data_IF_261278919607
#
_entry.id   IF_261278919607
#
_cell.length_a   1.000
_cell.length_b   1.000
_cell.length_c   1.000
_cell.angle_alpha   90.00
_cell.angle_beta   90.00
_cell.angle_gamma   90.00
#
_symmetry.space_group_name_H-M   'P 1'
#
loop_
_entity.id
_entity.type
_entity.pdbx_description
1 polymer ?
#
# COMPACT_ATOMS: atom_id res chain seq x y z
N UNK A 1 -4.36 -7.71 29.28
CA UNK A 1 -4.65 -6.83 27.89
C UNK A 1 -5.75 -7.57 26.92
N UNK A 2 -6.60 -6.70 26.63
CA UNK A 2 -8.20 -7.24 26.32
C UNK A 2 -7.79 -7.89 25.00
N UNK A 3 -8.68 -8.46 24.51
CA UNK A 3 -9.07 -9.73 23.24
C UNK A 3 -9.70 -8.96 22.37
N UNK A 4 -9.01 -8.63 21.77
CA UNK A 4 -9.63 -8.52 20.26
C UNK A 4 -11.18 -7.34 19.71
N UNK A 5 -10.36 -6.44 20.25
CA UNK A 5 -11.58 -5.19 19.08
C UNK A 5 -11.09 -5.20 17.55
N UNK A 6 -11.17 -5.96 16.31
CA UNK A 6 -11.29 -5.48 15.27
C UNK A 6 -11.95 -5.73 14.41
N UNK A 7 -13.37 -6.47 14.68
CA UNK A 7 -14.62 -7.17 13.77
C UNK A 7 -15.08 -6.04 13.01
N UNK A 8 -15.36 -5.24 13.08
CA UNK A 8 -16.31 -3.95 12.41
C UNK A 8 -16.14 -2.78 12.27
N UNK A 9 -14.83 -2.33 11.25
CA UNK A 9 -14.33 -1.08 10.69
C UNK A 9 -14.43 -1.47 9.35
N UNK A 10 -14.56 -2.65 8.55
CA UNK A 10 -14.78 -2.31 7.31
C UNK A 10 -16.60 -2.40 6.78
N UNK A 11 -16.10 -1.85 5.75
CA UNK A 11 -17.53 -1.75 4.85
C UNK A 11 -18.74 -3.34 5.20
N UNK A 12 -17.95 -3.96 5.35
CA UNK A 12 -18.37 -5.09 5.36
C UNK A 12 -19.37 -5.82 6.53
N UNK A 13 -18.85 -5.15 7.63
CA UNK A 13 -18.73 -4.92 8.96
C UNK A 13 -19.94 -4.00 9.24
N UNK A 14 -19.67 -2.79 9.01
CA UNK A 14 -21.07 -1.53 8.47
C UNK A 14 -22.39 -2.40 8.15
N UNK A 15 -22.40 -3.31 7.06
CA UNK A 15 -23.33 -3.54 6.43
C UNK A 15 -23.94 -4.73 7.29
N UNK A 16 -23.51 -5.30 7.56
CA UNK A 16 -23.83 -6.82 8.69
C UNK A 16 -24.36 -6.25 10.16
N UNK A 17 -24.08 -5.36 10.57
CA UNK A 17 -24.33 -4.44 11.68
C UNK A 17 -25.76 -3.25 11.60
N UNK A 18 -25.61 -2.95 10.42
CA UNK A 18 -26.54 -2.52 9.94
C UNK A 18 -28.27 -2.77 9.65
N UNK A 19 -27.76 -4.34 8.81
CA UNK A 19 -28.69 -4.89 8.69
C UNK A 19 -29.62 -6.13 9.95
N UNK A 20 -28.29 -6.31 10.92
CA UNK A 20 -28.89 -6.62 12.31
C UNK A 20 -29.93 -5.85 12.93
N UNK A 21 -29.53 -4.77 12.97
CA UNK A 21 -29.92 -3.64 13.64
C UNK A 21 -31.67 -3.32 12.96
N UNK A 22 -31.59 -3.30 11.54
CA UNK A 22 -33.20 -3.46 10.76
C UNK A 22 -33.46 -4.72 11.08
N UNK A 23 -33.30 -5.84 11.04
CA UNK A 23 -33.86 -6.73 11.51
C UNK A 23 -34.64 -7.09 13.01
N UNK A 24 -34.10 -6.50 13.87
CA UNK A 24 -34.29 -6.37 14.91
C UNK A 24 -35.71 -5.43 15.51
N UNK A 25 -35.44 -3.74 14.79
CA UNK A 25 -36.59 -3.42 14.79
C UNK A 25 -38.21 -3.22 14.05
N UNK A 26 -37.91 -4.19 13.49
CA UNK A 26 -38.53 -4.55 12.23
C UNK A 26 -39.60 -5.70 12.63
N UNK A 27 -39.78 -6.12 13.65
CA UNK A 27 -40.27 -7.81 14.13
C UNK A 27 -41.95 -7.92 13.24
N UNK A 28 -42.25 -6.98 12.41
CA UNK A 28 -43.70 -6.99 11.79
C UNK A 28 -43.93 -6.96 10.63
N UNK A 29 -42.73 -6.58 9.96
CA UNK A 29 -42.75 -7.02 8.28
C UNK A 29 -41.46 -8.00 8.05
N UNK A 30 -42.33 -9.12 7.54
CA UNK A 30 -41.25 -10.50 7.52
C UNK A 30 -40.15 -10.30 6.18
N UNK A 31 -40.57 -9.12 5.35
CA UNK A 31 -39.77 -9.23 4.51
C UNK A 31 -38.67 -8.24 4.19
N UNK A 32 -37.76 -7.46 5.01
CA UNK A 32 -36.33 -7.10 4.96
C UNK A 32 -35.01 -6.79 5.23
N UNK A 33 -34.95 -7.85 6.05
CA UNK A 33 -33.58 -8.57 6.19
C UNK A 33 -33.09 -9.30 5.54
N UNK A 34 -32.00 -9.18 5.08
CA UNK A 34 -30.76 -10.28 4.27
C UNK A 34 -30.07 -10.73 5.15
N UNK A 35 -30.50 -12.40 4.91
CA UNK A 35 -29.65 -13.22 5.98
C UNK A 35 -28.12 -12.97 5.59
N UNK A 36 -27.12 -13.09 6.87
CA UNK A 36 -25.99 -13.68 6.55
C UNK A 36 -25.36 -14.70 5.40
N UNK A 37 -26.09 -15.36 4.72
CA UNK A 37 -25.62 -16.13 3.60
C UNK A 37 -25.68 -14.87 2.38
N UNK A 38 -26.90 -14.27 2.20
CA UNK A 38 -27.21 -13.36 0.89
C UNK A 38 -26.27 -11.79 1.41
N UNK A 39 -25.71 -11.53 2.55
CA UNK A 39 -25.19 -10.35 2.52
C UNK A 39 -23.61 -11.32 2.28
N UNK A 40 -22.96 -12.34 2.34
CA UNK A 40 -21.96 -12.72 1.73
C UNK A 40 -22.33 -13.19 0.22
N UNK A 41 -23.09 -13.77 -0.23
CA UNK A 41 -22.94 -13.76 -1.96
C UNK A 41 -23.46 -12.60 -2.22
N UNK A 42 -23.69 -11.33 -2.14
CA UNK A 42 -23.75 -9.58 -2.87
C UNK A 42 -22.36 -9.57 -2.52
N UNK A 43 -21.60 -9.36 -1.04
CA UNK A 43 -20.21 -9.36 -1.59
C UNK A 43 -19.20 -10.22 -2.40
N UNK A 44 -19.73 -11.57 -2.88
CA UNK A 44 -18.60 -11.84 -3.77
C UNK A 44 -19.54 -11.08 -5.06
N UNK A 45 -20.81 -10.89 -5.42
CA UNK A 45 -21.04 -10.46 -6.38
C UNK A 45 -19.88 -9.20 -6.57
N UNK A 46 -20.04 -8.28 -5.98
CA UNK A 46 -19.11 -7.07 -5.63
C UNK A 46 -17.56 -7.08 -5.70
N UNK A 47 -17.15 -8.42 -5.51
CA UNK A 47 -15.68 -8.23 -5.51
C UNK A 47 -15.51 -9.12 -6.67
N UNK A 48 -16.60 -10.09 -7.60
CA UNK A 48 -16.40 -10.35 -8.26
C UNK A 48 -15.99 -9.25 -10.05
N UNK A 49 -17.52 -8.49 -9.82
CA UNK A 49 -17.71 -7.21 -10.58
C UNK A 49 -16.41 -6.40 -10.49
N UNK A 50 -15.96 -6.19 -9.05
CA UNK A 50 -14.86 -5.08 -9.07
C UNK A 50 -13.40 -5.46 -9.65
N UNK A 51 -13.58 -6.64 -9.54
CA UNK A 51 -12.07 -7.76 -10.08
C UNK A 51 -11.72 -7.60 -10.91
N UNK A 52 -12.96 -7.81 -11.84
CA UNK A 52 -13.08 -8.30 -13.67
C UNK A 52 -12.68 -6.61 -14.33
N UNK A 53 -13.54 -5.64 -13.84
CA UNK A 53 -13.54 -4.57 -14.73
C UNK A 53 -12.07 -3.73 -13.91
N UNK A 54 -11.31 -3.75 -12.78
CA UNK A 54 -9.73 -2.95 -12.53
C UNK A 54 -9.36 -3.92 -13.20
N UNK A 55 -8.86 -5.36 -13.40
CA UNK A 55 -7.98 -5.75 -14.20
C UNK A 55 -8.51 -5.81 -15.42
N UNK A 56 -9.20 -6.32 -16.38
CA UNK A 56 -9.44 -5.41 -17.56
C UNK A 56 -8.76 -4.37 -17.66
N UNK A 57 -9.69 -2.84 -16.80
CA UNK A 57 -8.74 -2.11 -17.10
C UNK A 57 -7.33 -1.85 -16.90
N UNK A 58 -6.81 -2.03 -16.00
CA UNK A 58 -5.39 -2.73 -16.05
C UNK A 58 -4.60 -3.22 -17.42
N UNK A 59 -5.67 -4.17 -17.47
CA UNK A 59 -4.65 -4.87 -18.37
C UNK A 59 -4.77 -4.20 -19.96
N UNK A 60 -6.02 -3.50 -20.40
CA UNK A 60 -5.94 -2.43 -21.75
C UNK A 60 -5.39 -1.11 -21.36
N UNK A 61 -4.90 -0.69 -20.26
CA UNK A 61 -4.01 0.58 -20.02
C UNK A 61 -2.25 -0.21 -20.02
N UNK A 62 -2.29 -1.10 -19.55
CA UNK A 62 -0.59 -1.85 -20.11
C UNK A 62 -0.17 -1.82 -21.51
N UNK A 63 -1.25 -2.62 -22.00
CA UNK A 63 -1.47 -2.42 -23.82
C UNK A 63 -1.59 -1.39 -24.21
N UNK A 64 -2.43 -0.29 -24.16
CA UNK A 64 -2.02 0.70 -24.50
C UNK A 64 -0.77 1.76 -24.35
N UNK A 65 -0.62 1.25 -23.48
CA UNK A 65 0.99 2.13 -22.79
C UNK A 65 2.25 1.23 -23.56
N UNK A 66 2.14 -0.13 -24.37
CA UNK A 66 2.56 -0.69 -24.57
C UNK A 66 3.17 -0.35 -26.33
N UNK A 67 1.54 -0.02 -26.81
CA UNK A 67 1.75 0.79 -28.09
C UNK A 67 2.29 2.05 -28.04
N UNK A 68 2.14 2.95 -27.28
CA UNK A 68 2.98 4.20 -26.89
C UNK A 68 3.86 4.39 -26.41
N UNK A 69 4.93 4.06 -26.86
CA UNK A 69 6.70 4.48 -25.93
C UNK A 69 6.91 5.51 -25.62
N UNK A 70 6.30 6.71 -25.98
CA UNK A 70 6.72 7.64 -25.33
C UNK A 70 5.75 7.63 -23.87
N UNK A 71 4.21 8.02 -23.69
CA UNK A 71 3.70 7.50 -22.87
C UNK A 71 4.22 6.40 -21.55
N UNK A 72 4.59 5.63 -22.07
CA UNK A 72 5.22 4.34 -21.78
C UNK A 72 6.42 4.78 -20.50
N UNK A 73 7.73 5.39 -21.59
CA UNK A 73 8.91 6.17 -20.92
C UNK A 73 8.54 7.00 -19.59
N UNK A 74 7.50 8.24 -19.99
CA UNK A 74 6.90 9.09 -18.97
C UNK A 74 6.40 8.81 -17.58
N UNK A 75 5.61 7.60 -18.06
CA UNK A 75 4.98 6.89 -16.74
C UNK A 75 5.88 6.20 -16.10
N UNK A 76 6.99 5.47 -16.83
CA UNK A 76 8.31 4.76 -16.15
C UNK A 76 8.68 5.93 -15.24
N UNK A 77 9.55 7.13 -15.80
CA UNK A 77 9.65 8.20 -15.19
C UNK A 77 9.40 8.46 -14.08
N UNK A 78 8.19 9.35 -14.09
CA UNK A 78 7.27 9.43 -12.82
C UNK A 78 7.53 8.27 -11.49
N UNK A 79 7.16 6.97 -11.71
CA UNK A 79 7.40 5.85 -10.96
C UNK A 79 8.79 5.47 -10.46
N UNK A 80 9.50 5.96 -11.27
CA UNK A 80 11.31 5.77 -10.92
C UNK A 80 11.49 7.37 -9.86
N UNK A 81 11.09 8.70 -10.51
CA UNK A 81 11.48 9.83 -9.68
C UNK A 81 10.73 9.83 -8.32
N UNK A 82 9.11 8.84 -8.27
CA UNK A 82 8.74 8.66 -7.07
C UNK A 82 9.51 7.93 -6.01
N UNK A 83 9.94 6.83 -6.81
CA UNK A 83 10.69 5.74 -5.82
C UNK A 83 12.14 6.47 -5.05
N UNK A 84 12.58 7.30 -5.97
CA UNK A 84 13.82 7.74 -5.37
C UNK A 84 13.42 8.82 -4.38
N UNK A 85 12.70 9.39 -4.53
CA UNK A 85 12.42 10.53 -3.76
C UNK A 85 11.54 9.63 -1.93
N UNK A 86 10.99 8.94 -1.85
CA UNK A 86 10.58 7.66 -1.12
C UNK A 86 12.01 7.47 -0.48
N UNK A 87 13.36 6.63 -1.22
CA UNK A 87 14.16 6.45 -0.85
C UNK A 87 15.12 7.52 0.07
N UNK A 88 14.89 8.47 -0.38
CA UNK A 88 15.52 10.03 -0.18
C UNK A 88 15.03 10.00 1.40
N UNK A 89 13.65 10.36 1.30
CA UNK A 89 13.04 10.47 2.41
C UNK A 89 12.62 9.32 3.82
N UNK A 90 12.63 8.62 3.25
CA UNK A 90 12.81 6.87 3.80
C UNK A 90 13.82 5.97 3.45
N UNK A 91 15.15 6.33 3.97
CA UNK A 91 16.77 6.04 4.05
C UNK A 91 16.40 4.15 4.56
N UNK A 92 16.30 3.25 4.11
CA UNK A 92 16.27 1.96 4.47
C UNK A 92 17.61 1.53 5.29
N UNK A 93 19.19 2.27 4.99
CA UNK A 93 19.98 2.82 5.78
C UNK A 93 20.06 3.76 6.18
N UNK A 94 19.92 4.32 7.42
CA UNK A 94 20.66 5.28 7.49
C UNK A 94 21.85 5.99 8.06
N UNK A 95 22.63 5.10 7.63
CA UNK A 95 23.92 4.98 8.18
C UNK A 95 25.20 3.67 7.63
N UNK A 96 26.44 4.36 7.20
CA UNK A 96 27.21 3.40 6.46
C UNK A 96 28.06 3.49 7.09
N UNK A 97 28.69 2.41 7.90
CA UNK A 97 30.28 2.11 8.46
C UNK A 97 31.60 2.21 7.90
N UNK A 98 32.14 2.97 7.74
CA UNK A 98 33.58 2.64 6.55
C UNK A 98 34.84 3.00 7.68
N UNK A 99 35.64 1.98 7.20
CA UNK A 99 36.85 1.80 8.07
C UNK A 99 38.25 2.90 6.99
N UNK A 100 38.54 3.52 8.00
CA UNK A 100 39.93 4.45 7.33
C UNK A 100 40.69 3.33 6.89
N UNK A 101 41.10 3.01 5.93
CA UNK A 101 42.40 2.21 5.14
C UNK A 101 43.46 2.69 5.45
N UNK A 102 43.63 4.13 5.31
CA UNK A 102 45.16 4.88 4.88
C UNK A 102 44.91 6.34 5.71
N UNK A 103 45.28 6.76 6.12
CA UNK A 103 45.26 8.59 6.59
C UNK A 103 44.85 8.95 5.13
N UNK A 104 44.14 10.13 5.40
CA UNK A 104 43.16 10.23 4.41
C UNK A 104 42.92 11.59 5.02
N UNK A 105 43.13 12.79 3.91
CA UNK A 105 42.49 14.37 4.18
C UNK A 105 41.05 14.27 3.12
N UNK A 106 39.93 15.13 3.84
CA UNK A 106 39.00 14.71 3.02
C UNK A 106 38.16 16.24 3.11
N UNK A 107 38.13 17.38 2.31
CA UNK A 107 37.71 18.59 2.87
C UNK A 107 38.97 19.48 3.66
N UNK A 108 38.42 19.67 4.60
CA UNK A 108 38.82 20.51 6.31
C UNK A 108 39.84 19.36 7.19
N UNK A 109 38.92 17.86 6.48
CA UNK A 109 39.29 16.89 8.19
C UNK A 109 40.19 16.34 7.60
N UNK A 110 40.88 15.74 8.91
CA UNK A 110 41.68 14.64 8.67
C UNK A 110 41.58 13.71 9.57
N UNK A 111 41.32 12.33 8.61
CA UNK A 111 41.19 11.10 9.30
C UNK A 111 42.48 10.14 9.08
N UNK A 112 43.13 9.72 10.09
CA UNK A 112 43.83 8.46 10.37
C UNK A 112 43.34 7.58 10.24
N UNK A 113 44.48 6.08 9.55
CA UNK A 113 44.14 4.72 9.31
C UNK A 113 43.75 4.37 10.68
N UNK A 114 42.98 2.97 10.37
CA UNK A 114 42.08 2.31 11.24
C UNK A 114 41.11 3.08 11.96
N UNK A 115 40.47 4.56 11.90
CA UNK A 115 39.30 4.99 12.60
C UNK A 115 38.05 4.14 11.57
N UNK A 116 36.98 3.96 12.52
CA UNK A 116 35.56 3.81 11.69
C UNK A 116 34.90 5.21 12.19
N UNK A 117 34.32 5.41 10.90
CA UNK A 117 33.87 6.78 10.06
C UNK A 117 32.39 6.37 9.93
N UNK A 118 31.12 7.05 10.32
CA UNK A 118 30.10 6.92 10.15
C UNK A 118 29.99 8.26 9.28
N UNK A 119 28.83 7.39 8.21
CA UNK A 119 28.67 8.27 6.52
C UNK A 119 26.85 8.16 6.41
N UNK A 120 26.38 9.23 6.49
CA UNK A 120 24.62 9.36 6.25
C UNK A 120 24.98 8.51 4.51
N UNK A 121 24.26 7.31 4.04
CA UNK A 121 23.94 7.27 2.64
C UNK A 121 23.40 8.63 1.81
N UNK A 122 24.27 8.94 1.25
CA UNK A 122 23.85 10.42 -0.18
C UNK A 122 22.35 9.65 -0.92
#
# INVERSE_FOLDING_TARGET
>A
MEAGETANSDLLGILMESNFREIQEHQNNTKIGMSAKDVIDECKLFYLAGQETTSVLLLWTMVLLSQHTDWQARAREEVTMIFHEVLRLYPPVTVLTRMVSKDTQVGDMYFPAGVQSLCPPS
#
